data_IF_988174980191
#
_entry.id   IF_988174980191
#
_cell.length_a   1.000
_cell.length_b   1.000
_cell.length_c   1.000
_cell.angle_alpha   90.00
_cell.angle_beta   90.00
_cell.angle_gamma   90.00
#
_symmetry.space_group_name_H-M   'P 1'
#
loop_
_entity.id
_entity.type
_entity.pdbx_description
1 polymer ?
#
# COMPACT_ATOMS: atom_id res chain seq x y z
N UNK A 1 -13.00 0.68 15.99
CA UNK A 1 -14.39 2.33 16.17
C UNK A 1 -13.49 2.80 14.89
N UNK A 2 -14.59 3.69 14.09
CA UNK A 2 -14.16 4.18 12.82
C UNK A 2 -14.44 5.92 13.17
N UNK A 3 -12.96 6.17 12.51
CA UNK A 3 -12.70 7.79 12.34
C UNK A 3 -13.05 8.23 11.13
N UNK A 4 -13.62 9.54 10.69
CA UNK A 4 -13.82 10.25 9.86
C UNK A 4 -13.13 11.01 9.83
N UNK A 5 -11.99 11.08 8.96
CA UNK A 5 -10.68 11.94 9.65
C UNK A 5 -9.73 12.17 8.00
N UNK A 6 -9.21 12.95 8.12
CA UNK A 6 -7.55 13.09 6.99
C UNK A 6 -7.03 12.34 7.82
N UNK A 7 -6.35 11.38 7.18
CA UNK A 7 -5.52 10.55 7.17
C UNK A 7 -4.07 11.14 7.86
N UNK A 8 -3.52 12.44 7.55
CA UNK A 8 -2.33 12.92 8.01
C UNK A 8 -2.57 13.48 9.44
N UNK A 9 -4.04 13.38 10.09
CA UNK A 9 -4.06 13.55 11.72
C UNK A 9 -3.97 12.25 12.23
N UNK A 10 -4.35 10.90 11.85
CA UNK A 10 -4.77 9.58 12.59
C UNK A 10 -4.49 9.45 13.64
N UNK A 11 -2.99 9.85 14.39
CA UNK A 11 -2.22 10.14 15.13
C UNK A 11 -3.28 10.75 16.48
N UNK A 12 -3.84 11.85 16.10
CA UNK A 12 -5.01 12.38 17.33
C UNK A 12 -5.86 11.74 17.55
N UNK A 13 -6.74 10.76 16.70
CA UNK A 13 -7.30 9.82 17.21
C UNK A 13 -6.87 8.20 17.87
N UNK A 14 -5.33 7.98 17.43
CA UNK A 14 -5.08 6.96 18.17
C UNK A 14 -4.22 6.67 19.19
N UNK A 15 -3.53 7.86 18.95
CA UNK A 15 -2.32 8.52 19.67
C UNK A 15 -0.91 8.19 18.72
N UNK A 16 0.51 8.58 18.66
CA UNK A 16 1.21 8.95 18.82
C UNK A 16 2.20 7.38 19.15
N UNK A 17 2.43 6.26 18.35
CA UNK A 17 3.44 4.99 18.87
C UNK A 17 2.79 4.34 19.61
N UNK A 18 1.15 4.24 19.01
CA UNK A 18 0.50 3.47 19.65
C UNK A 18 0.20 2.22 19.00
N UNK A 19 0.49 1.99 17.63
CA UNK A 19 -0.19 0.93 16.96
C UNK A 19 1.25 -0.23 16.46
N UNK A 20 0.83 -1.02 16.72
CA UNK A 20 1.61 -2.32 16.18
C UNK A 20 1.95 -2.90 15.03
N UNK A 21 0.33 -2.62 14.24
CA UNK A 21 0.13 -2.88 12.64
C UNK A 21 -0.61 -1.70 12.21
N UNK A 22 -0.43 -1.10 11.04
CA UNK A 22 -0.86 -0.35 10.07
C UNK A 22 -0.78 -1.44 8.59
N UNK A 23 -2.44 -0.92 8.35
CA UNK A 23 -2.55 -1.40 6.96
C UNK A 23 -3.07 -0.33 5.87
N UNK A 24 -2.51 -0.60 4.77
CA UNK A 24 -2.96 0.78 4.05
C UNK A 24 -3.15 0.73 2.17
N UNK A 25 -4.06 1.13 1.76
CA UNK A 25 -4.15 1.23 0.24
C UNK A 25 -3.88 2.47 0.32
N UNK A 26 -3.02 3.38 0.15
CA UNK A 26 -3.60 4.88 -0.42
C UNK A 26 -3.52 4.71 -1.91
N UNK A 27 -4.19 6.50 -1.92
CA UNK A 27 -4.63 6.53 -3.32
C UNK A 27 -3.55 6.58 -4.29
N UNK A 28 -4.05 6.01 -5.29
CA UNK A 28 -2.77 5.96 -6.61
C UNK A 28 -2.20 6.90 -7.50
N UNK A 29 -3.18 8.47 -6.95
CA UNK A 29 -3.38 9.38 -8.15
C UNK A 29 -1.70 10.31 -7.58
N UNK A 30 -1.56 10.76 -8.97
CA UNK A 30 -0.68 12.00 -8.89
C UNK A 30 -1.68 13.15 -8.84
N UNK A 31 -0.89 14.51 -8.48
CA UNK A 31 -1.51 15.68 -8.28
C UNK A 31 -1.60 15.86 -10.43
N UNK A 32 -2.99 15.99 -10.90
CA UNK A 32 -3.15 15.58 -11.71
C UNK A 32 -3.86 14.76 -12.89
N UNK A 33 -3.59 13.67 -12.34
CA UNK A 33 -4.41 12.36 -13.02
C UNK A 33 -5.74 12.16 -12.80
N UNK A 34 -6.55 12.33 -13.78
CA UNK A 34 -8.00 12.21 -14.22
C UNK A 34 -7.94 10.32 -13.84
N UNK A 35 -7.98 9.57 -12.80
CA UNK A 35 -8.67 8.59 -13.35
C UNK A 35 -10.17 8.37 -14.03
N UNK A 36 -9.85 8.23 -15.47
CA UNK A 36 -11.33 7.77 -16.10
C UNK A 36 -11.75 5.74 -15.22
N UNK A 37 -12.59 6.28 -14.04
CA UNK A 37 -13.53 5.06 -14.03
C UNK A 37 -14.54 4.74 -15.77
N UNK A 38 -14.69 3.30 -15.86
CA UNK A 38 -15.96 3.07 -16.90
C UNK A 38 -17.45 3.36 -16.76
N UNK A 39 -17.25 3.76 -15.54
CA UNK A 39 -19.21 4.18 -15.18
C UNK A 39 -18.95 5.71 -15.47
N UNK A 40 -19.61 6.19 -16.26
CA UNK A 40 -20.04 7.66 -16.48
C UNK A 40 -20.39 8.72 -15.23
N UNK A 41 -20.11 8.49 -13.98
CA UNK A 41 -20.79 9.58 -12.72
C UNK A 41 -19.32 10.22 -12.36
N UNK A 42 -19.64 11.57 -13.45
CA UNK A 42 -18.03 12.36 -12.34
C UNK A 42 -18.59 12.93 -11.24
N UNK A 43 -17.87 12.53 -10.36
CA UNK A 43 -17.87 12.77 -8.65
C UNK A 43 -17.11 13.83 -8.78
N UNK A 44 -17.18 15.24 -8.52
CA UNK A 44 -17.00 16.82 -8.22
C UNK A 44 -16.23 16.92 -7.00
N UNK A 45 -16.22 15.48 -6.26
CA UNK A 45 -15.37 15.45 -4.55
C UNK A 45 -14.25 15.20 -4.37
N UNK A 46 -13.04 15.18 -5.25
CA UNK A 46 -11.57 14.80 -5.12
C UNK A 46 -10.48 16.22 -5.53
N UNK A 47 -10.94 17.14 -4.78
CA UNK A 47 -10.02 18.44 -5.01
C UNK A 47 -9.02 18.79 -4.01
N UNK A 48 -9.36 18.35 -2.67
CA UNK A 48 -8.39 18.77 -1.33
C UNK A 48 -8.33 17.66 -0.70
N UNK A 49 -8.42 16.17 -0.46
CA UNK A 49 -7.81 15.23 0.46
C UNK A 49 -6.37 14.13 -0.65
N UNK A 50 -6.27 14.24 -1.57
CA UNK A 50 -5.04 13.50 -2.08
C UNK A 50 -3.72 13.88 -1.68
N UNK A 51 -3.55 13.67 -0.50
CA UNK A 51 -1.99 13.22 0.26
C UNK A 51 -1.03 12.71 -0.78
N UNK A 52 0.25 12.75 -0.76
CA UNK A 52 0.90 12.14 -1.51
C UNK A 52 1.72 10.56 -0.86
N UNK A 53 2.92 10.24 -1.27
CA UNK A 53 2.79 8.77 -1.00
C UNK A 53 3.87 8.84 0.29
N UNK A 54 4.94 10.14 0.49
CA UNK A 54 5.56 10.62 1.05
C UNK A 54 4.94 10.84 2.75
N UNK A 55 3.20 11.53 2.37
CA UNK A 55 2.15 11.66 3.10
C UNK A 55 1.66 11.01 3.86
N UNK A 56 1.63 9.63 3.89
CA UNK A 56 1.14 8.18 3.23
C UNK A 56 2.19 7.93 4.48
N UNK A 57 3.35 7.74 3.97
CA UNK A 57 4.45 7.03 5.36
C UNK A 57 4.73 7.99 6.13
N UNK A 58 4.45 8.96 6.38
CA UNK A 58 4.78 10.30 7.65
C UNK A 58 3.50 9.98 8.66
N UNK A 59 2.36 9.75 7.93
CA UNK A 59 1.10 9.45 8.79
C UNK A 59 1.46 7.83 9.19
N UNK A 60 1.93 6.84 8.74
CA UNK A 60 2.14 5.19 9.34
C UNK A 60 3.13 5.65 10.14
N UNK A 61 4.13 6.13 10.12
CA UNK A 61 5.16 6.22 10.89
C UNK A 61 5.21 7.02 12.11
N UNK A 62 3.82 7.77 12.25
CA UNK A 62 3.72 8.34 13.18
C UNK A 62 2.51 7.48 14.14
N UNK A 63 1.63 6.92 13.63
CA UNK A 63 1.33 6.24 14.95
C UNK A 63 2.01 4.31 14.95
N UNK A 64 2.74 3.97 14.44
CA UNK A 64 3.34 3.25 14.42
C UNK A 64 4.37 3.41 15.39
N UNK A 65 4.87 2.41 16.53
CA UNK A 65 5.63 2.11 17.41
C UNK A 65 6.89 1.36 17.17
N UNK A 66 8.01 2.01 17.39
CA UNK A 66 9.32 1.26 17.08
C UNK A 66 9.13 -0.34 16.39
N UNK A 67 9.31 -0.86 15.55
CA UNK A 67 9.37 -1.88 15.47
C UNK A 67 7.93 -2.21 14.87
N UNK A 68 7.10 -1.39 14.60
CA UNK A 68 5.41 -1.76 14.33
C UNK A 68 5.88 -1.97 12.94
N UNK A 69 4.70 -2.20 12.32
CA UNK A 69 5.16 -2.85 10.45
C UNK A 69 3.87 -1.86 9.75
N UNK A 70 4.15 -1.70 8.78
CA UNK A 70 2.89 -1.13 7.29
C UNK A 70 2.89 -2.05 6.48
N UNK A 71 1.82 -2.30 6.32
CA UNK A 71 1.16 -3.06 5.40
C UNK A 71 1.36 -2.22 4.32
N UNK A 72 1.28 -2.36 2.69
CA UNK A 72 0.99 -1.34 1.76
C UNK A 72 0.79 -1.99 0.68
N UNK A 73 -0.28 -2.04 -0.37
CA UNK A 73 -0.74 -2.28 -1.98
C UNK A 73 -0.19 -1.14 -3.09
N UNK A 74 0.37 -1.41 -3.25
CA UNK A 74 0.88 0.07 -4.77
C UNK A 74 1.19 -0.59 -5.63
N UNK A 75 1.22 0.39 -6.59
CA UNK A 75 1.28 0.23 -8.56
C UNK A 75 2.76 0.01 -8.28
N UNK A 76 3.52 -1.36 -9.02
CA UNK A 76 4.33 -2.32 -9.04
C UNK A 76 5.89 -0.95 -10.01
N UNK A 77 4.95 -0.14 -10.41
CA UNK A 77 6.26 0.72 -11.52
C UNK A 77 6.43 1.96 -10.44
N UNK A 78 5.63 1.72 -9.75
CA UNK A 78 6.38 3.30 -8.64
C UNK A 78 7.22 2.76 -7.25
N UNK A 79 7.17 1.40 -7.42
CA UNK A 79 7.90 0.63 -6.45
C UNK A 79 9.17 1.92 -6.07
N UNK A 80 10.19 2.53 -6.91
CA UNK A 80 11.54 3.07 -6.10
C UNK A 80 10.63 4.07 -5.06
N UNK A 81 9.44 5.18 -5.99
CA UNK A 81 8.96 5.89 -5.15
C UNK A 81 8.26 5.55 -4.24
N UNK A 82 7.89 5.09 -3.64
CA UNK A 82 7.28 4.26 -2.58
C UNK A 82 8.49 3.83 -1.75
N UNK A 83 9.16 3.17 -1.99
CA UNK A 83 10.37 2.65 -0.94
C UNK A 83 11.10 3.89 -0.40
N UNK A 84 11.52 4.93 -1.53
CA UNK A 84 11.65 6.25 -0.80
C UNK A 84 11.08 7.18 0.28
N UNK A 85 9.89 7.09 -0.08
CA UNK A 85 9.11 7.49 0.77
C UNK A 85 9.04 7.59 2.10
N UNK A 86 8.79 5.62 2.35
CA UNK A 86 8.78 5.04 3.30
C UNK A 86 10.28 5.23 4.37
N UNK A 87 11.42 5.26 3.86
CA UNK A 87 12.59 5.22 3.99
C UNK A 87 12.84 6.69 4.40
N UNK A 88 12.12 7.80 3.79
CA UNK A 88 12.19 9.13 4.42
C UNK A 88 11.78 9.51 5.65
N UNK A 89 10.80 8.42 6.24
CA UNK A 89 10.38 8.33 7.26
C UNK A 89 10.60 7.11 8.28
N UNK A 90 11.34 6.69 8.20
CA UNK A 90 12.10 5.58 9.02
C UNK A 90 11.20 4.47 8.87
N UNK A 91 10.86 4.14 7.93
CA UNK A 91 10.06 3.12 7.84
C UNK A 91 10.63 1.75 6.51
N UNK A 92 11.55 1.11 6.97
CA UNK A 92 12.43 0.47 6.36
C UNK A 92 11.68 -1.07 5.62
N UNK A 93 11.25 -1.00 3.97
CA UNK A 93 11.00 -2.13 3.40
C UNK A 93 11.54 -3.93 3.96
N UNK A 94 10.56 -4.01 4.39
CA UNK A 94 11.18 -5.86 4.71
C UNK A 94 11.02 -6.97 3.87
N UNK A 95 9.52 -7.12 3.06
CA UNK A 95 9.59 -7.98 2.33
C UNK A 95 8.46 -7.29 1.31
N UNK A 96 8.99 -7.83 0.36
CA UNK A 96 8.46 -7.56 -1.23
C UNK A 96 7.41 -8.64 -1.89
N UNK A 97 6.48 -8.82 -2.45
CA UNK A 97 5.36 -9.37 -3.26
C UNK A 97 5.05 -8.41 -4.12
N UNK A 98 5.36 -9.44 -5.76
CA UNK A 98 5.10 -8.60 -6.51
C UNK A 98 3.47 -9.77 -7.00
N UNK A 99 2.87 -8.80 -7.35
CA UNK A 99 1.40 -9.50 -7.89
C UNK A 99 1.33 -9.01 -9.37
N UNK A 100 1.29 -10.41 -10.12
CA UNK A 100 1.21 -10.50 -11.32
C UNK A 100 -0.27 -10.97 -11.83
N UNK A 101 -0.81 -10.36 -13.33
CA UNK A 101 -2.26 -11.01 -13.34
C UNK A 101 -1.91 -12.43 -13.91
N UNK A 102 -1.31 -13.11 -14.88
CA UNK A 102 -0.41 -14.01 -15.51
C UNK A 102 1.21 -14.36 -15.27
N UNK A 103 1.51 -15.22 -15.17
CA UNK A 103 2.70 -15.65 -14.47
C UNK A 103 3.57 -15.46 -15.90
N UNK A 104 3.38 -15.28 -16.99
CA UNK A 104 4.10 -14.41 -18.07
C UNK A 104 4.21 -12.80 -18.00
N UNK A 105 3.10 -12.44 -17.31
CA UNK A 105 3.05 -10.63 -17.50
C UNK A 105 3.90 -10.10 -16.32
N UNK A 106 3.96 -8.93 -16.67
CA UNK A 106 5.06 -7.78 -15.47
C UNK A 106 3.87 -7.87 -14.06
N UNK A 107 4.46 -7.62 -13.49
CA UNK A 107 3.92 -7.12 -11.92
C UNK A 107 2.87 -5.87 -12.31
N UNK A 108 1.79 -5.43 -11.99
CA UNK A 108 0.90 -4.69 -11.76
C UNK A 108 0.82 -3.66 -10.18
N UNK A 109 1.11 -4.84 -9.38
CA UNK A 109 0.65 -4.24 -7.89
C UNK A 109 2.12 -4.91 -7.12
N UNK A 110 2.39 -4.20 -6.04
CA UNK A 110 3.46 -4.79 -4.83
C UNK A 110 2.83 -4.75 -3.44
N UNK A 111 2.69 -6.16 -2.72
CA UNK A 111 2.25 -5.94 -1.49
C UNK A 111 3.32 -6.28 -0.79
N UNK A 112 3.71 -4.53 0.06
CA UNK A 112 4.91 -4.65 0.92
C UNK A 112 4.63 -4.15 2.16
N UNK A 113 5.99 -5.07 2.75
CA UNK A 113 6.26 -5.16 4.35
C UNK A 113 6.93 -3.33 5.03
N UNK A 114 6.81 -2.64 5.38
CA UNK A 114 8.05 -2.05 6.07
C UNK A 114 7.52 -1.97 7.91
N UNK A 115 9.10 -1.92 8.27
CA UNK A 115 9.06 -1.92 9.95
C UNK A 115 9.82 -0.98 10.00
N UNK A 116 9.40 -0.11 11.07
CA UNK A 116 9.53 1.20 11.35
C UNK A 116 10.90 1.03 12.46
N UNK A 117 12.21 2.12 12.26
CA UNK A 117 13.14 1.80 12.86
C UNK A 117 14.14 0.72 12.73
N UNK A 118 13.92 -0.34 11.39
CA UNK A 118 14.54 -1.17 11.16
C UNK A 118 15.73 -0.87 10.58
N UNK A 119 16.58 -2.19 10.81
CA UNK A 119 17.80 -2.35 9.75
C UNK A 119 17.34 -2.59 7.98
N UNK A 120 18.08 -2.03 7.31
CA UNK A 120 18.15 -2.52 6.06
C UNK A 120 18.24 -3.93 5.56
N UNK A 121 17.23 -4.85 5.31
CA UNK A 121 17.45 -6.18 4.64
C UNK A 121 15.93 -6.03 4.28
N UNK A 122 16.01 -6.70 3.07
CA UNK A 122 14.86 -7.13 2.20
C UNK A 122 14.77 -8.48 1.65
N UNK A 123 13.17 -8.71 2.33
CA UNK A 123 12.88 -10.25 1.57
C UNK A 123 11.63 -10.27 0.33
N UNK A 124 12.29 -11.02 -0.78
CA UNK A 124 11.41 -11.14 -1.76
C UNK A 124 10.85 -12.42 -1.73
N UNK A 125 9.27 -12.33 -1.98
CA UNK A 125 8.66 -13.20 -1.95
C UNK A 125 8.05 -14.17 -3.30
N UNK A 126 7.89 -14.97 -3.28
CA UNK A 126 7.36 -15.73 -4.62
C UNK A 126 6.22 -14.30 -5.44
N UNK A 127 6.28 -14.64 -6.48
CA UNK A 127 4.75 -13.36 -6.87
C UNK A 127 4.08 -13.97 -6.55
N UNK A 128 3.08 -13.51 -6.40
CA UNK A 128 1.31 -13.35 -6.55
C UNK A 128 0.42 -13.85 -7.68
N UNK A 129 0.02 -14.88 -8.04
CA UNK A 129 0.00 -14.76 -9.69
C UNK A 129 -1.86 -15.04 -9.38
N UNK A 130 -2.58 -13.75 -10.08
CA UNK A 130 -3.86 -14.18 -10.16
C UNK A 130 -4.72 -15.17 -10.92
N UNK A 131 -4.32 -15.31 -12.45
CA UNK A 131 -4.96 -15.93 -12.78
C UNK A 131 -4.15 -17.30 -13.71
N UNK A 132 -4.23 -18.24 -13.96
CA UNK A 132 -3.79 -19.38 -14.66
C UNK A 132 -4.02 -18.97 -16.09
N UNK A 133 -3.03 -19.76 -16.77
CA UNK A 133 -3.18 -19.44 -18.27
C UNK A 133 -4.58 -19.34 -19.07
N UNK A 134 -5.77 -20.03 -19.04
CA UNK A 134 -7.04 -20.25 -19.32
C UNK A 134 -7.56 -19.40 -18.63
N UNK A 135 -7.56 -18.82 -17.87
CA UNK A 135 -8.50 -17.52 -17.15
C UNK A 135 -8.60 -17.70 -15.43
N UNK A 136 -8.81 -18.97 -15.28
CA UNK A 136 -9.56 -19.32 -13.93
C UNK A 136 -8.64 -18.91 -12.83
N UNK A 137 -9.28 -18.26 -11.45
CA UNK A 137 -7.95 -17.86 -10.35
C UNK A 137 -7.04 -19.04 -10.16
N UNK A 138 -6.41 -18.55 -9.41
CA UNK A 138 -5.01 -19.55 -8.82
C UNK A 138 -5.93 -20.07 -7.75
N UNK A 139 -5.43 -21.52 -6.88
CA UNK A 139 -5.79 -22.16 -6.07
C UNK A 139 -5.11 -21.30 -4.51
N UNK A 140 -4.39 -20.81 -4.95
CA UNK A 140 -3.75 -19.61 -3.76
C UNK A 140 -4.48 -17.91 -3.79
N UNK A 141 -5.25 -17.52 -4.98
CA UNK A 141 -6.30 -16.59 -4.91
C UNK A 141 -7.91 -17.16 -3.94
N UNK A 142 -7.97 -18.85 -4.03
CA UNK A 142 -8.88 -19.01 -3.71
C UNK A 142 -8.67 -19.05 -2.15
N UNK A 143 -8.12 -19.82 -1.79
CA UNK A 143 -7.48 -19.55 -0.22
C UNK A 143 -7.45 -18.47 0.18
N UNK A 144 -6.81 -17.27 -0.58
CA UNK A 144 -6.78 -16.02 0.45
C UNK A 144 -8.30 -15.21 0.00
N UNK A 145 -9.40 -15.74 -1.08
CA UNK A 145 -10.78 -15.28 -0.46
C UNK A 145 -11.62 -16.24 0.27
N UNK A 146 -11.04 -17.33 0.61
CA UNK A 146 -11.61 -18.33 1.66
C UNK A 146 -12.97 -18.99 0.63
N UNK A 147 -12.60 -19.06 -0.78
CA UNK A 147 -13.65 -19.91 -1.34
C UNK A 147 -13.04 -21.27 -1.76
#
# INVERSE_FOLDING_TARGET
RIHAMDFRHAWQAVGRESMDVVVCNPPYGKQGGTLVNHSGTVTLARHETDGTIEDVAAACAAVLRTHGRAYMVFPAKRLLELCDALRKSSLEPKRIRMVCSKLEKPPYLVLLEAMKNARPSLLWLPPLVVYHPDGRETEEMDRIYHR
#
